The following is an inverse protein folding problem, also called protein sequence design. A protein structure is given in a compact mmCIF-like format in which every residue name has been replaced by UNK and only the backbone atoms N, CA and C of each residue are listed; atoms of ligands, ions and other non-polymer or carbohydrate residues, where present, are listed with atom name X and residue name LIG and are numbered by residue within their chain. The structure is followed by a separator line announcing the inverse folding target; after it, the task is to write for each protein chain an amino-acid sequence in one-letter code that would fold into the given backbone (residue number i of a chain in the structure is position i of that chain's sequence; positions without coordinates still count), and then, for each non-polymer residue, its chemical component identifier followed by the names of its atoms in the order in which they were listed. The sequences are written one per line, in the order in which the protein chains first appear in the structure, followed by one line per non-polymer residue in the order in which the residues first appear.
data_IF_559462561437
#
_entry.id   IF_559462561437
#
_cell.length_a   1.000
_cell.length_b   1.000
_cell.length_c   1.000
_cell.angle_alpha   90.00
_cell.angle_beta   90.00
_cell.angle_gamma   90.00
#
_symmetry.space_group_name_H-M   'P 1'
#
loop_
_entity.id
_entity.type
_entity.pdbx_description
1 polymer ?
#
# COMPACT_ATOMS: atom_id res chain seq x y z
N UNK A 1 7.69 22.32 -17.73
CA UNK A 1 7.77 20.93 -17.60
C UNK A 1 6.93 21.58 -15.90
N UNK A 2 5.83 20.71 -15.63
CA UNK A 2 5.40 21.06 -14.59
C UNK A 2 5.81 20.32 -13.55
N UNK A 3 6.85 20.40 -12.80
CA UNK A 3 7.66 19.66 -11.76
C UNK A 3 7.09 19.67 -10.31
N UNK A 4 6.76 17.74 -10.54
CA UNK A 4 5.63 17.44 -9.16
C UNK A 4 6.55 17.85 -7.91
N UNK A 5 5.54 18.19 -6.95
CA UNK A 5 5.95 18.84 -5.79
C UNK A 5 6.02 17.89 -4.69
N UNK A 6 5.94 16.76 -4.81
CA UNK A 6 6.19 15.51 -4.05
C UNK A 6 7.08 14.17 -4.59
N UNK A 7 7.78 13.52 -3.59
CA UNK A 7 8.40 12.53 -4.02
C UNK A 7 7.34 10.93 -3.83
N UNK A 8 7.72 9.90 -4.40
CA UNK A 8 7.42 8.79 -4.09
C UNK A 8 9.14 8.56 -3.34
N UNK A 9 8.93 7.95 -2.34
CA UNK A 9 10.55 7.42 -2.17
C UNK A 9 10.50 6.12 -1.77
N UNK A 10 9.83 5.08 -2.09
CA UNK A 10 10.09 3.54 -2.28
C UNK A 10 8.78 3.05 -1.84
N UNK A 11 8.94 1.43 -1.83
CA UNK A 11 7.77 0.58 -2.08
C UNK A 11 7.67 0.55 0.12
N UNK A 12 6.32 0.63 0.42
CA UNK A 12 5.72 0.47 1.56
C UNK A 12 5.37 -1.10 1.80
N UNK A 13 4.70 -1.20 1.22
CA UNK A 13 4.02 -2.72 1.43
C UNK A 13 3.77 -3.45 0.05
N UNK A 14 3.69 -4.46 0.29
CA UNK A 14 2.99 -5.54 -0.98
C UNK A 14 1.69 -6.35 -0.13
N UNK A 15 0.60 -6.06 -0.80
CA UNK A 15 -0.92 -7.21 0.11
C UNK A 15 -0.91 -7.83 -1.15
N UNK A 16 -0.92 -9.31 -0.47
CA UNK A 16 -1.27 -10.62 -1.57
C UNK A 16 -2.77 -10.87 -0.12
N UNK A 17 -3.87 -11.36 -1.55
CA UNK A 17 -4.84 -11.74 -0.90
C UNK A 17 -4.63 -13.38 -1.47
N UNK A 18 -5.08 -14.08 -0.26
CA UNK A 18 -5.53 -15.65 -0.67
C UNK A 18 -6.91 -15.82 -0.04
N UNK A 19 -7.45 -17.28 -0.52
CA UNK A 19 -8.83 -17.17 -0.60
C UNK A 19 -8.23 -18.73 1.15
N UNK A 20 -7.37 -18.65 1.62
CA UNK A 20 -5.95 -18.95 2.80
C UNK A 20 -5.02 -19.23 3.08
N UNK A 21 -5.36 -18.05 4.22
CA UNK A 21 -4.12 -17.36 4.96
C UNK A 21 -2.79 -18.18 5.38
N UNK A 22 -3.56 -19.19 5.74
CA UNK A 22 -2.54 -20.54 6.28
C UNK A 22 -1.64 -20.79 4.88
N UNK A 23 -2.20 -20.77 4.13
CA UNK A 23 -1.28 -21.04 2.92
C UNK A 23 -0.56 -20.26 2.16
N UNK A 24 -0.74 -18.94 2.67
CA UNK A 24 0.42 -17.81 2.34
C UNK A 24 1.29 -18.03 3.34
N UNK A 25 0.89 -18.16 4.95
CA UNK A 25 1.72 -18.04 5.63
C UNK A 25 3.06 -19.66 5.26
N UNK A 26 2.61 -20.30 4.94
CA UNK A 26 3.22 -21.66 5.00
C UNK A 26 4.35 -21.55 3.73
N UNK A 27 4.26 -20.39 2.61
CA UNK A 27 5.81 -19.86 1.92
C UNK A 27 6.41 -18.92 2.14
N UNK A 28 5.53 -17.78 2.72
CA UNK A 28 6.68 -16.47 3.14
C UNK A 28 6.66 -16.44 4.83
N UNK A 29 6.09 -17.53 5.43
CA UNK A 29 6.55 -16.88 6.88
C UNK A 29 7.56 -18.74 7.32
N UNK A 30 7.02 -19.57 6.80
CA UNK A 30 7.86 -20.90 6.90
C UNK A 30 8.94 -21.06 6.24
N UNK A 31 8.54 -20.91 5.10
CA UNK A 31 10.10 -21.38 3.79
C UNK A 31 10.77 -20.23 3.47
N UNK A 32 10.23 -19.08 3.79
CA UNK A 32 10.80 -17.90 3.11
C UNK A 32 11.30 -17.05 4.31
N UNK A 33 10.81 -17.38 5.31
CA UNK A 33 11.26 -16.95 7.00
C UNK A 33 11.09 -15.23 7.15
N UNK A 34 9.69 -14.94 6.54
CA UNK A 34 9.21 -13.21 7.06
C UNK A 34 8.77 -13.81 7.98
N UNK A 35 9.00 -12.65 8.92
CA UNK A 35 8.92 -12.47 10.39
C UNK A 35 6.92 -11.64 10.73
N UNK A 36 5.99 -12.63 11.02
CA UNK A 36 4.81 -11.51 11.52
C UNK A 36 4.91 -10.97 12.61
N UNK A 37 5.17 -9.68 12.02
CA UNK A 37 5.00 -8.32 13.14
C UNK A 37 3.94 -7.58 13.81
N UNK A 38 2.69 -7.96 13.08
CA UNK A 38 1.32 -7.80 13.70
C UNK A 38 0.11 -7.94 12.78
N UNK A 39 -0.80 -8.24 13.38
CA UNK A 39 -1.77 -8.87 12.79
C UNK A 39 -3.36 -7.65 12.34
N UNK A 40 -3.99 -7.57 11.14
CA UNK A 40 -5.38 -6.89 10.78
C UNK A 40 -6.41 -7.43 10.95
N UNK A 41 -7.28 -7.06 11.59
CA UNK A 41 -8.82 -7.92 10.88
C UNK A 41 -9.94 -6.81 10.73
N UNK A 42 -10.56 -6.83 10.36
CA UNK A 42 -11.61 -5.87 9.43
C UNK A 42 -12.92 -5.81 9.33
N UNK A 43 -13.81 -6.00 9.86
CA UNK A 43 -15.25 -6.42 9.14
C UNK A 43 -15.86 -5.91 8.09
N UNK A 44 -14.82 -4.27 8.21
CA UNK A 44 -16.04 -3.26 7.70
C UNK A 44 -14.84 -3.67 5.99
N UNK A 45 -13.70 -3.92 6.00
CA UNK A 45 -12.92 -4.41 5.17
C UNK A 45 -12.82 -5.69 4.52
N UNK A 46 -13.44 -6.64 5.13
CA UNK A 46 -13.60 -7.86 5.14
C UNK A 46 -12.34 -8.52 5.05
N UNK A 47 -11.51 -8.60 5.86
CA UNK A 47 -10.20 -8.54 6.26
C UNK A 47 -9.73 -9.22 7.76
N UNK A 48 -8.72 -10.36 7.22
CA UNK A 48 -8.53 -10.86 8.09
C UNK A 48 -6.98 -11.16 7.62
N UNK A 49 -5.98 -10.31 8.40
CA UNK A 49 -4.18 -10.00 7.87
C UNK A 49 -3.12 -10.31 8.54
N UNK A 50 -2.46 -11.28 8.36
CA UNK A 50 -0.80 -11.23 8.95
C UNK A 50 -0.01 -9.92 8.25
N UNK A 51 0.36 -9.09 8.84
CA UNK A 51 1.33 -8.16 8.31
C UNK A 51 2.83 -8.68 8.85
N UNK A 52 3.55 -8.88 8.11
CA UNK A 52 5.32 -9.44 7.71
C UNK A 52 6.10 -8.24 7.57
N UNK A 53 7.11 -8.43 7.80
CA UNK A 53 8.02 -7.70 7.63
C UNK A 53 9.37 -8.33 6.76
N UNK A 54 9.82 -7.02 5.34
CA UNK A 54 11.12 -8.15 4.66
C UNK A 54 11.81 -6.83 5.05
N UNK A 55 12.75 -6.77 5.42
CA UNK A 55 14.17 -6.42 5.99
C UNK A 55 13.58 -5.42 7.49
N UNK A 56 14.40 -4.54 7.79
CA UNK A 56 14.51 -3.91 8.86
C UNK A 56 14.33 -2.57 9.13
N UNK A 57 13.92 -1.68 10.15
CA UNK A 57 14.37 -0.22 10.52
C UNK A 57 13.29 0.61 9.14
N UNK A 58 13.57 1.92 8.94
CA UNK A 58 13.06 2.60 7.79
C UNK A 58 12.84 2.40 6.46
N UNK A 59 13.62 1.35 5.91
CA UNK A 59 13.62 0.70 4.56
C UNK A 59 13.09 -0.60 4.61
N UNK A 60 11.97 -1.06 5.48
CA UNK A 60 11.33 -2.48 5.28
C UNK A 60 10.53 -2.25 4.78
N UNK A 61 9.81 -3.20 4.35
CA UNK A 61 9.03 -3.61 3.08
C UNK A 61 7.84 -4.80 3.95
N UNK A 62 6.77 -4.20 4.03
CA UNK A 62 5.73 -4.87 4.73
C UNK A 62 5.21 -5.74 3.68
N UNK A 63 4.70 -7.01 3.48
CA UNK A 63 4.42 -7.89 3.30
C UNK A 63 2.98 -8.56 4.08
N UNK A 64 1.93 -8.20 3.42
CA UNK A 64 0.60 -8.68 3.94
C UNK A 64 0.00 -9.70 3.64
N UNK A 65 -0.10 -10.37 3.79
CA UNK A 65 -0.99 -11.68 4.16
C UNK A 65 -2.64 -11.86 4.31
N UNK A 66 -3.34 -11.87 3.30
CA UNK A 66 -4.91 -11.66 3.32
C UNK A 66 -5.33 -12.50 3.19
N UNK A 67 -6.63 -12.59 3.84
CA UNK A 67 -7.84 -13.40 3.52
C UNK A 67 -9.27 -12.51 3.48
N UNK A 68 -10.06 -13.49 3.16
CA UNK A 68 -11.75 -12.45 3.44
C UNK A 68 -12.00 -13.11 4.67
N UNK A 69 -12.94 -12.38 5.38
CA UNK A 69 -13.58 -12.95 6.50
C UNK A 69 -14.59 -13.69 5.97
N UNK A 70 -15.75 -13.22 5.56
CA UNK A 70 -16.46 -14.11 4.09
C UNK A 70 -16.01 -13.81 3.06
N UNK A 71 -15.80 -14.93 2.03
CA UNK A 71 -15.39 -14.89 0.94
C UNK A 71 -16.43 -14.94 -0.19
N UNK A 72 -18.29 -14.60 0.07
CA UNK A 72 -19.15 -14.27 -0.53
C UNK A 72 -19.40 -12.77 -0.18
N UNK A 73 -18.40 -12.12 0.45
CA UNK A 73 -18.05 -10.28 0.53
C UNK A 73 -17.50 -9.60 -0.28
N UNK A 74 -17.94 -8.50 -0.22
CA UNK A 74 -16.64 -7.57 -0.85
C UNK A 74 -16.53 -6.93 0.61
N UNK A 75 -15.23 -6.09 0.48
CA UNK A 75 -14.18 -6.00 -0.62
C UNK A 75 -13.85 -8.39 -0.54
N UNK A 76 -14.01 -8.46 -1.55
CA UNK A 76 -12.97 -9.79 -2.33
C UNK A 76 -11.46 -9.55 -2.12
N UNK A 77 -10.98 -9.44 -1.07
CA UNK A 77 -9.55 -9.28 -1.20
C UNK A 77 -8.21 -10.68 -1.58
N UNK A 78 -9.10 -11.54 -1.74
CA UNK A 78 -8.34 -12.57 -2.26
C UNK A 78 -8.79 -13.31 -4.13
N UNK A 79 -9.68 -12.27 -4.22
CA UNK A 79 -10.20 -11.90 -5.44
C UNK A 79 -8.95 -11.60 -6.74
N UNK A 80 -8.43 -10.87 -6.36
CA UNK A 80 -6.89 -10.39 -7.20
C UNK A 80 -6.11 -10.53 -6.13
N UNK A 81 -4.70 -11.48 -6.52
CA UNK A 81 -3.73 -12.15 -5.88
C UNK A 81 -2.83 -11.27 -5.65
N UNK A 82 -2.29 -9.97 -6.05
CA UNK A 82 -1.58 -8.76 -5.68
C UNK A 82 -2.81 -8.44 -5.56
N UNK A 83 -3.13 -7.86 -4.10
CA UNK A 83 -4.10 -7.04 -4.06
C UNK A 83 -4.52 -5.86 -4.29
N UNK A 84 -2.87 -5.10 -3.58
CA UNK A 84 -2.38 -3.53 -3.85
C UNK A 84 -0.77 -3.74 -3.44
N UNK A 85 -0.26 -2.42 -4.02
CA UNK A 85 1.36 -1.81 -3.82
C UNK A 85 0.59 -0.24 -2.48
N UNK A 86 1.42 -0.37 -1.64
CA UNK A 86 1.67 1.15 -1.16
C UNK A 86 2.98 1.25 -1.12
N UNK A 87 3.02 2.80 -1.45
CA UNK A 87 4.06 3.64 -1.93
C UNK A 87 4.04 4.13 -1.02
N UNK A 88 5.40 4.83 -0.19
CA UNK A 88 5.81 6.01 0.55
C UNK A 88 5.91 7.44 0.05
N UNK A 89 4.94 8.03 0.23
CA UNK A 89 5.04 9.63 -0.30
C UNK A 89 5.18 10.34 0.53
N UNK A 90 6.29 11.38 0.42
CA UNK A 90 6.88 12.36 1.19
C UNK A 90 5.98 13.55 2.06
N UNK A 91 4.67 13.86 1.32
CA UNK A 91 4.23 14.75 1.30
C UNK A 91 2.38 14.24 0.42
N UNK A 92 1.72 13.94 1.38
CA UNK A 92 0.40 12.91 0.77
C UNK A 92 -0.40 13.84 0.53
N UNK A 93 -0.98 14.51 1.15
CA UNK A 93 -1.81 16.35 0.60
C UNK A 93 -1.54 16.37 -0.68
N UNK A 94 -0.39 16.79 -0.54
CA UNK A 94 0.39 17.66 -1.94
C UNK A 94 0.29 16.76 -3.40
N UNK A 95 1.03 15.59 -2.86
CA UNK A 95 0.22 14.65 -3.77
C UNK A 95 -0.78 14.38 -4.43
N UNK A 96 -1.70 14.40 -3.36
CA UNK A 96 -2.91 13.97 -3.73
C UNK A 96 -3.87 15.06 -4.94
N UNK A 97 -3.49 16.58 -4.36
CA UNK A 97 -4.26 17.04 -5.08
C UNK A 97 -3.63 17.76 -6.37
N UNK A 98 -2.10 17.53 -6.45
CA UNK A 98 -1.54 17.56 -8.02
C UNK A 98 -1.41 16.50 -8.88
N UNK A 99 -1.62 15.24 -8.36
CA UNK A 99 -2.55 14.05 -9.31
C UNK A 99 -3.88 14.12 -9.36
N UNK A 100 -4.34 14.42 -8.70
CA UNK A 100 -6.17 15.19 -9.05
C UNK A 100 -5.80 15.93 -10.34
N UNK A 101 -4.97 16.93 -9.87
CA UNK A 101 -4.61 18.38 -11.28
C UNK A 101 -4.49 16.93 -12.63
N UNK A 102 -3.43 16.01 -12.30
CA UNK A 102 -3.41 15.53 -13.49
C UNK A 102 -4.33 14.72 -13.99
N UNK A 103 -5.33 14.39 -13.46
CA UNK A 103 -6.53 13.46 -13.86
C UNK A 103 -6.16 12.41 -13.32
N UNK A 104 -5.85 11.90 -12.44
CA UNK A 104 -5.72 10.66 -11.67
C UNK A 104 -7.06 10.36 -10.86
N UNK A 105 -7.82 9.11 -11.19
CA UNK A 105 -8.71 8.78 -10.49
C UNK A 105 -8.32 8.25 -8.82
N UNK A 106 -8.62 8.44 -7.67
CA UNK A 106 -8.79 7.96 -6.64
C UNK A 106 -10.14 7.07 -6.17
N UNK A 107 -9.81 6.82 -5.27
CA UNK A 107 -10.84 5.33 -5.03
C UNK A 107 -11.94 6.01 -3.68
N UNK A 108 -13.09 6.33 -3.90
CA UNK A 108 -13.76 6.77 -2.84
C UNK A 108 -12.92 6.40 -1.01
N UNK A 109 -13.38 7.75 -0.41
CA UNK A 109 -12.96 7.80 1.07
C UNK A 109 -11.60 9.00 1.46
N UNK A 110 -11.19 9.46 0.09
CA UNK A 110 -9.78 10.45 0.31
C UNK A 110 -8.70 9.91 0.85
N UNK A 111 -8.01 10.83 1.91
CA UNK A 111 -6.71 10.44 2.65
C UNK A 111 -7.70 9.98 3.83
N UNK A 112 -7.44 9.49 4.27
CA UNK A 112 -7.69 8.84 5.90
C UNK A 112 -6.78 7.94 6.23
N UNK A 113 -6.67 7.63 7.85
CA UNK A 113 -5.74 6.40 8.84
C UNK A 113 -6.30 5.40 8.02
N UNK A 114 -5.00 4.31 7.94
CA UNK A 114 -4.88 2.89 7.52
C UNK A 114 -4.32 2.42 8.60
N UNK A 115 -5.02 0.77 8.74
CA UNK A 115 -4.53 -0.28 9.28
C UNK A 115 -3.61 -0.06 9.65
N UNK A 116 -1.78 0.11 9.26
CA UNK A 116 -0.42 0.41 9.37
C UNK A 116 -0.32 1.77 10.47
N UNK A 117 -1.57 2.71 10.98
CA UNK A 117 -1.28 3.69 11.80
C UNK A 117 -0.54 4.97 10.82
N UNK A 118 -0.67 4.89 9.20
CA UNK A 118 -0.29 6.24 8.70
C UNK A 118 -1.69 6.95 7.94
N UNK A 119 -1.63 8.23 7.76
CA UNK A 119 -2.13 9.02 6.42
C UNK A 119 -2.63 7.72 5.16
N UNK A 120 -3.44 7.35 4.23
CA UNK A 120 -3.39 6.86 3.44
C UNK A 120 -4.61 7.61 2.19
N UNK A 121 -3.96 7.14 0.91
CA UNK A 121 -5.37 7.32 -0.14
C UNK A 121 -5.14 6.32 -1.40
N UNK A 122 -6.14 6.03 -1.93
CA UNK A 122 -5.67 4.76 -2.82
C UNK A 122 -6.50 5.79 -4.55
N UNK A 123 -4.98 5.22 -5.21
CA UNK A 123 -5.36 5.67 -6.72
C UNK A 123 -6.60 4.47 -7.39
N UNK A 124 -7.31 4.74 -7.57
CA UNK A 124 -8.66 3.43 -8.27
C UNK A 124 -7.16 2.69 -9.53
N UNK A 125 -8.00 1.16 -9.64
CA UNK A 125 -7.21 0.37 -10.60
C UNK A 125 -7.42 0.90 -12.21
N UNK A 126 -8.81 1.98 -11.95
CA UNK A 126 -9.48 1.99 -13.50
C UNK A 126 -9.82 3.71 -13.66
N UNK A 127 -9.26 4.47 -14.70
CA UNK A 127 -9.17 5.38 -14.95
C UNK A 127 -11.05 5.78 -14.97
N UNK A 128 -11.66 6.82 -15.28
CA UNK A 128 -12.51 7.32 -15.54
C UNK A 128 -12.67 8.18 -16.95
N UNK A 129 -14.21 8.79 -17.17
CA UNK A 129 -14.40 10.05 -18.48
C UNK A 129 -13.48 11.40 -17.58
N UNK A 130 -13.99 11.57 -16.55
CA UNK A 130 -13.90 12.75 -15.69
C UNK A 130 -11.88 12.96 -15.19
N UNK A 131 -11.51 11.28 -15.02
CA UNK A 131 -10.23 11.23 -14.18
C UNK A 131 -9.86 10.04 -15.32
N UNK A 132 -9.04 10.25 -16.61
CA UNK A 132 -8.66 9.25 -17.10
C UNK A 132 -7.50 8.54 -16.79
N UNK A 133 -6.87 8.82 -16.00
CA UNK A 133 -5.67 8.51 -15.12
C UNK A 133 -5.39 7.55 -14.11
N UNK A 134 -5.38 5.87 -14.14
CA UNK A 134 -6.00 4.95 -13.31
C UNK A 134 -4.88 4.21 -13.22
N UNK A 135 -5.01 3.14 -11.95
CA UNK A 135 -3.52 1.86 -11.83
C UNK A 135 -2.92 1.03 -12.91
N UNK A 136 -4.47 1.11 -14.11
CA UNK A 136 -4.12 0.26 -15.34
C UNK A 136 -4.29 -1.28 -15.04
N UNK A 137 -5.05 -1.36 -13.85
CA UNK A 137 -5.38 -2.88 -13.42
C UNK A 137 -5.28 -3.37 -11.36
N UNK A 138 -3.96 -2.00 -11.28
CA UNK A 138 -3.27 -2.54 -10.06
C UNK A 138 -3.94 -1.21 -9.23
N UNK A 139 -4.78 -1.65 -7.70
CA UNK A 139 -5.10 -0.97 -6.80
C UNK A 139 -3.70 -0.20 -6.23
N UNK A 140 -3.17 0.99 -6.15
CA UNK A 140 -2.05 1.47 -5.97
C UNK A 140 -2.31 2.67 -4.34
N UNK A 141 -1.81 2.26 -2.84
CA UNK A 141 -2.16 3.03 -1.92
C UNK A 141 -0.64 3.82 -1.74
N UNK A 142 -1.05 4.89 -1.37
CA UNK A 142 -0.26 6.19 -1.29
C UNK A 142 -0.08 6.45 0.06
N UNK A 143 0.81 5.98 0.98
CA UNK A 143 0.87 6.29 2.43
C UNK A 143 1.78 7.78 2.71
N UNK A 144 1.27 8.43 3.83
CA UNK A 144 2.17 9.49 4.25
C UNK A 144 3.55 8.67 4.78
N UNK A 145 4.51 9.14 4.73
CA UNK A 145 5.62 8.92 4.91
C UNK A 145 6.18 9.48 6.31
N UNK A 146 6.74 8.50 7.66
CA UNK A 146 7.02 9.42 8.72
C UNK A 146 7.95 9.83 8.57
N UNK A 147 8.96 10.83 9.30
CA UNK A 147 9.70 11.45 9.46
C UNK A 147 11.05 10.86 8.91
N UNK A 148 11.26 9.88 9.39
CA UNK A 148 12.44 8.60 9.76
C UNK A 148 12.95 7.88 8.62
N UNK A 149 11.52 7.83 7.83
CA UNK A 149 11.28 7.35 6.15
C UNK A 149 11.98 8.04 5.73
N UNK A 150 11.35 9.27 5.09
CA UNK A 150 11.39 10.45 4.59
C UNK A 150 13.35 10.81 4.90
N UNK A 151 13.78 11.14 5.82
CA UNK A 151 14.90 11.18 5.97
C UNK A 151 16.53 9.81 5.57
N UNK A 152 15.77 8.74 5.69
CA UNK A 152 16.26 7.39 5.70
C UNK A 152 16.58 7.14 3.94
N UNK A 153 15.77 7.81 3.11
CA UNK A 153 15.33 7.72 1.48
C UNK A 153 16.23 9.03 1.33
N UNK A 154 16.12 10.13 1.78
CA UNK A 154 17.16 11.05 1.66
C UNK A 154 18.59 11.43 2.01
N UNK A 155 18.99 9.98 2.74
CA UNK A 155 20.38 10.07 3.43
C UNK A 155 21.02 9.05 2.19
N UNK A 156 19.83 7.74 1.45
CA UNK A 156 20.70 7.29 0.28
C UNK A 156 20.97 7.73 -0.69
N UNK A 157 19.78 8.74 -1.18
CA UNK A 157 19.85 9.38 -2.31
C UNK A 157 21.00 10.56 -2.44
N UNK A 158 21.70 11.27 -1.34
CA UNK A 158 22.82 12.17 -0.80
C UNK A 158 24.02 10.80 -0.88
N UNK A 159 23.73 9.59 -0.43
CA UNK A 159 24.91 9.20 0.34
C UNK A 159 25.72 8.23 -1.12
N UNK A 160 25.17 7.72 -1.63
CA UNK A 160 25.54 6.44 -2.87
C UNK A 160 26.49 7.10 -3.50
N UNK A 161 27.87 7.27 -3.84
CA UNK A 161 29.07 7.36 -4.21
C UNK A 161 30.32 6.98 -3.65
#
# INVERSE_FOLDING_TARGET
MNTRPFKVLGIQQIAIGGADKLRLQKLWVDLFGLEVTGTFRSERENVDEDICALGQGPLKVEVDLMQPLDPEKKPAVHATPLNHIGLWIDDLPVAVQWLTDQGVRFAPGGIRRGGAGFDICFVHPKGSDEFPVGGEGVLIELVQAPPEVVQAFTALANGVR
#
